data_IF_438044991655
#
_entry.id   IF_438044991655
#
_cell.length_a   1.000
_cell.length_b   1.000
_cell.length_c   1.000
_cell.angle_alpha   90.00
_cell.angle_beta   90.00
_cell.angle_gamma   90.00
#
_symmetry.space_group_name_H-M   'P 1'
#
loop_
_entity.id
_entity.type
_entity.pdbx_description
1 polymer ?
#
# COMPACT_ATOMS: atom_id res chain seq x y z
N UNK A 1 11.42 -13.45 0.02
CA UNK A 1 11.33 -12.49 0.81
C UNK A 1 11.63 -11.27 0.56
N UNK A 2 11.05 -10.38 0.99
CA UNK A 2 11.15 -8.99 0.26
C UNK A 2 12.60 -7.92 0.86
N UNK A 3 13.15 -8.71 1.63
CA UNK A 3 14.52 -7.89 1.93
C UNK A 3 15.91 -8.98 1.93
N UNK A 4 15.34 -10.11 0.96
CA UNK A 4 16.53 -11.26 0.95
C UNK A 4 16.55 -11.74 2.38
N UNK A 5 17.56 -12.48 2.41
CA UNK A 5 17.87 -13.57 3.86
C UNK A 5 19.65 -13.80 3.56
N UNK A 6 20.20 -14.23 4.49
CA UNK A 6 21.69 -13.86 4.64
C UNK A 6 22.81 -13.13 5.09
N UNK A 7 23.93 -13.22 4.58
CA UNK A 7 24.80 -12.36 4.99
C UNK A 7 25.09 -10.96 3.91
N UNK A 8 24.20 -11.21 3.18
CA UNK A 8 23.79 -9.81 2.12
C UNK A 8 22.15 -9.74 1.60
N UNK A 9 21.65 -9.65 2.98
CA UNK A 9 20.35 -8.79 3.19
C UNK A 9 20.15 -7.78 3.16
N UNK A 10 19.01 -7.07 3.18
CA UNK A 10 18.95 -5.93 3.11
C UNK A 10 18.96 -5.15 4.32
N UNK A 11 20.59 -4.11 3.96
CA UNK A 11 21.12 -3.56 4.93
C UNK A 11 20.02 -2.63 6.01
N UNK A 12 18.99 -2.16 4.89
CA UNK A 12 18.15 -0.73 5.71
C UNK A 12 16.84 -1.59 6.35
N UNK A 13 16.47 -3.11 6.36
CA UNK A 13 15.68 -3.55 6.79
C UNK A 13 14.49 -3.06 7.60
N UNK A 14 15.55 -3.02 8.60
CA UNK A 14 15.39 -2.71 10.25
C UNK A 14 14.61 -1.13 10.48
N UNK A 15 15.41 -0.45 9.41
CA UNK A 15 15.15 1.48 9.31
C UNK A 15 13.54 1.10 8.29
N UNK A 16 13.54 0.53 7.23
CA UNK A 16 12.59 0.25 6.30
C UNK A 16 11.45 -0.10 6.99
N UNK A 17 11.35 -1.42 7.82
CA UNK A 17 10.42 -1.68 8.32
C UNK A 17 9.61 -0.69 9.52
N UNK A 18 10.70 0.30 10.54
CA UNK A 18 10.21 0.87 11.18
C UNK A 18 9.56 2.02 10.84
N UNK A 19 9.99 2.64 9.69
CA UNK A 19 9.30 3.74 8.72
C UNK A 19 7.90 3.55 8.66
N UNK A 20 8.22 1.95 7.56
CA UNK A 20 6.49 1.71 7.56
C UNK A 20 5.42 1.50 8.13
N UNK A 21 5.86 1.46 9.63
CA UNK A 21 5.08 0.90 10.66
C UNK A 21 4.88 2.44 11.44
N UNK A 22 5.44 3.38 11.14
CA UNK A 22 5.29 4.54 11.78
C UNK A 22 4.18 5.12 10.75
N UNK A 23 4.39 5.13 9.40
CA UNK A 23 3.86 6.40 8.29
C UNK A 23 2.29 5.17 8.77
N UNK A 24 1.89 3.56 8.62
CA UNK A 24 0.79 3.17 8.60
C UNK A 24 0.26 3.68 10.08
N UNK A 25 0.81 3.55 11.53
CA UNK A 25 0.31 3.26 12.94
C UNK A 25 -0.53 5.00 12.63
N UNK A 26 0.51 6.24 11.95
CA UNK A 26 -0.13 7.47 12.12
C UNK A 26 -1.58 7.91 10.90
N UNK A 27 -1.43 6.48 9.70
CA UNK A 27 -2.46 7.26 8.88
C UNK A 27 -3.78 6.38 9.33
N UNK A 28 -3.62 5.04 10.11
CA UNK A 28 -4.94 4.55 10.79
C UNK A 28 -5.18 5.17 11.65
N UNK A 29 -4.69 6.10 12.91
CA UNK A 29 -4.81 6.81 13.84
C UNK A 29 -5.53 8.09 13.42
N UNK A 30 -5.05 9.02 12.64
CA UNK A 30 -5.48 10.31 11.86
C UNK A 30 -6.57 10.07 11.20
N UNK A 31 -6.58 8.84 9.71
CA UNK A 31 -7.50 8.74 8.73
C UNK A 31 -7.95 7.77 8.53
N UNK A 32 -9.30 8.02 8.28
CA UNK A 32 -10.47 6.76 7.91
C UNK A 32 -9.89 6.85 6.05
N UNK A 33 -9.68 5.48 5.66
CA UNK A 33 -9.42 5.13 4.45
C UNK A 33 -10.41 4.57 3.41
N UNK A 34 -10.64 5.38 2.61
CA UNK A 34 -11.85 4.66 1.64
C UNK A 34 -11.21 4.73 0.18
N UNK A 35 -12.01 4.14 -0.38
CA UNK A 35 -11.63 3.76 -2.07
C UNK A 35 -12.52 4.84 -2.65
N UNK A 36 -11.98 5.42 -3.70
CA UNK A 36 -11.82 6.94 -4.11
C UNK A 36 -12.99 6.17 -5.34
N UNK A 37 -13.83 5.50 -5.11
CA UNK A 37 -14.42 5.25 -6.03
C UNK A 37 -15.91 4.29 -5.89
N UNK A 38 -17.33 5.31 -6.11
CA UNK A 38 -18.21 5.59 -5.45
C UNK A 38 -19.03 4.56 -5.09
N UNK A 39 -19.51 4.55 -3.78
CA UNK A 39 -20.03 3.22 -3.44
C UNK A 39 -21.71 3.25 -3.78
N UNK A 40 -22.32 2.53 -4.59
CA UNK A 40 -23.44 2.12 -5.37
C UNK A 40 -23.68 0.53 -4.93
N UNK A 41 -24.50 0.74 -3.69
CA UNK A 41 -25.69 -0.32 -3.51
C UNK A 41 -25.19 -1.50 -3.70
N UNK A 42 -24.22 -2.47 -3.21
CA UNK A 42 -24.86 -3.66 -3.09
C UNK A 42 -23.79 -4.53 -3.78
N UNK A 43 -23.21 -3.70 -4.68
CA UNK A 43 -21.64 -4.55 -5.36
C UNK A 43 -20.58 -3.98 -5.24
N UNK A 44 -19.35 -4.88 -4.99
CA UNK A 44 -17.97 -4.88 -4.52
C UNK A 44 -17.65 -3.94 -6.06
N UNK A 45 -16.45 -2.44 -5.39
CA UNK A 45 -16.03 -2.03 -6.60
C UNK A 45 -14.99 -2.97 -7.72
N UNK A 46 -15.92 -3.04 -8.67
CA UNK A 46 -15.17 -3.64 -9.78
C UNK A 46 -13.74 -4.61 -9.43
N UNK A 47 -14.15 -5.90 -9.86
CA UNK A 47 -13.48 -7.24 -9.29
C UNK A 47 -12.44 -7.03 -10.76
N UNK A 48 -11.50 -6.00 -10.92
CA UNK A 48 -10.31 -5.85 -11.14
C UNK A 48 -9.33 -5.82 -10.47
N UNK A 49 -8.50 -6.96 -10.57
CA UNK A 49 -6.94 -7.24 -10.00
C UNK A 49 -6.48 -6.10 -9.99
N UNK A 50 -5.65 -5.79 -9.23
CA UNK A 50 -4.32 -5.14 -9.06
C UNK A 50 -3.47 -4.93 -10.22
N UNK A 51 -2.99 -4.67 -11.13
CA UNK A 51 -2.28 -4.73 -12.20
C UNK A 51 -0.92 -4.69 -11.65
N UNK A 52 0.17 -5.27 -11.73
CA UNK A 52 1.29 -4.90 -11.54
C UNK A 52 2.37 -4.56 -12.73
N UNK A 53 3.27 -4.03 -12.96
CA UNK A 53 3.98 -3.49 -13.74
C UNK A 53 5.65 -3.70 -12.78
N UNK A 54 6.41 -4.69 -13.47
CA UNK A 54 8.03 -4.43 -13.07
C UNK A 54 9.09 -4.10 -13.93
N UNK A 55 9.44 -2.40 -13.50
CA UNK A 55 10.39 -2.28 -13.81
C UNK A 55 11.47 -2.36 -13.09
N UNK A 56 12.08 -1.46 -12.83
CA UNK A 56 13.12 -1.37 -11.66
C UNK A 56 12.55 -1.53 -10.37
N UNK A 57 11.50 -1.43 -9.86
CA UNK A 57 10.38 -2.06 -8.95
C UNK A 57 9.41 -2.51 -9.33
N UNK A 58 8.45 -3.14 -8.36
CA UNK A 58 7.01 -3.46 -8.85
C UNK A 58 6.17 -2.70 -8.12
N UNK A 59 5.34 -1.93 -9.46
CA UNK A 59 4.96 -0.89 -9.16
C UNK A 59 2.98 -1.33 -9.83
N UNK A 60 2.12 -0.58 -9.24
CA UNK A 60 0.58 -0.38 -10.03
C UNK A 60 0.68 0.22 -11.25
N UNK A 61 -0.12 -0.50 -12.13
CA UNK A 61 -0.27 -0.59 -13.63
C UNK A 61 -1.11 1.04 -13.82
N UNK A 62 -2.03 0.80 -12.85
CA UNK A 62 -3.47 1.44 -13.54
C UNK A 62 -3.83 3.01 -12.02
N UNK A 63 -2.71 3.16 -11.46
CA UNK A 63 -2.38 4.06 -10.66
C UNK A 63 -3.68 4.43 -9.50
N UNK A 64 -3.96 3.24 -8.55
CA UNK A 64 -4.94 3.14 -7.61
C UNK A 64 -5.02 3.91 -6.44
N UNK A 65 -6.49 4.93 -6.71
CA UNK A 65 -6.51 6.00 -5.88
C UNK A 65 -6.93 5.65 -4.20
N UNK A 66 -6.65 6.50 -3.93
CA UNK A 66 -7.24 6.16 -1.95
C UNK A 66 -7.70 7.64 -1.76
N UNK A 67 -8.75 7.63 -1.14
CA UNK A 67 -9.27 8.34 -0.43
C UNK A 67 -8.94 8.54 1.30
N UNK A 68 -8.65 9.86 1.54
CA UNK A 68 -8.45 9.82 3.12
C UNK A 68 -9.06 10.95 3.11
N UNK A 69 -9.92 10.66 4.90
CA UNK A 69 -10.82 11.68 5.26
C UNK A 69 -10.68 11.54 6.27
N UNK A 70 -10.50 12.75 7.60
CA UNK A 70 -9.55 13.22 8.69
C UNK A 70 -10.56 12.39 9.71
N UNK A 71 -10.37 11.45 10.87
CA UNK A 71 -10.82 10.80 11.75
C UNK A 71 -11.78 11.70 12.67
#
# INVERSE_FOLDING_TARGET
MAFSHGPRNCLGYQYAMMSMKTALATLVRRYRVSSGTSRSNGCRAEEKPIRVTFDVMMKDADKFVVQLDRR
#
